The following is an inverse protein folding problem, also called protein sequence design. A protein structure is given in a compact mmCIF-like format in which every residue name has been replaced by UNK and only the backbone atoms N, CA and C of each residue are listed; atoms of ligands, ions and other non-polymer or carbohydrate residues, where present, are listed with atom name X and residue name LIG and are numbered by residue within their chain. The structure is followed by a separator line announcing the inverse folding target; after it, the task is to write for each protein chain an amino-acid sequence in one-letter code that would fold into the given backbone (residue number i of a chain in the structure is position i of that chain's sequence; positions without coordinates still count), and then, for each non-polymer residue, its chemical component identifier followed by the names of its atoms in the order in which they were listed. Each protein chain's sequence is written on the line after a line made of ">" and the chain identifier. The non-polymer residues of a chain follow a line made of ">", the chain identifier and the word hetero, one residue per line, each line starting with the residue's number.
data_IF_937996861775
#
_entry.id   IF_937996861775
#
_cell.length_a   1.000
_cell.length_b   1.000
_cell.length_c   1.000
_cell.angle_alpha   90.00
_cell.angle_beta   90.00
_cell.angle_gamma   90.00
#
_symmetry.space_group_name_H-M   'P 1'
#
loop_
_entity.id
_entity.type
_entity.pdbx_description
1 polymer ?
#
# COMPACT_ATOMS: atom_id res chain seq x y z
N UNK A 1 -35.33 -33.25 9.27
CA UNK A 1 -34.50 -32.33 8.52
C UNK A 1 -33.39 -31.67 9.07
N UNK A 2 -32.35 -31.87 8.97
CA UNK A 2 -30.99 -30.87 9.58
C UNK A 2 -31.04 -29.71 8.80
N UNK A 3 -31.65 -28.53 9.96
CA UNK A 3 -31.25 -27.42 8.86
C UNK A 3 -29.93 -26.60 8.62
N UNK A 4 -29.92 -25.79 7.40
CA UNK A 4 -28.62 -25.48 6.75
C UNK A 4 -27.89 -24.61 7.72
N UNK A 5 -26.59 -25.22 7.91
CA UNK A 5 -25.93 -24.19 8.83
C UNK A 5 -25.37 -23.25 8.51
N UNK A 6 -25.73 -22.22 9.01
CA UNK A 6 -25.59 -20.34 7.56
C UNK A 6 -23.83 -20.61 8.17
N UNK A 7 -23.11 -20.64 6.35
CA UNK A 7 -21.85 -20.20 6.35
C UNK A 7 -21.51 -18.89 7.03
N UNK A 8 -20.88 -19.02 7.92
CA UNK A 8 -20.05 -17.79 8.34
C UNK A 8 -19.87 -17.25 7.27
N UNK A 9 -19.69 -16.22 6.79
CA UNK A 9 -18.86 -15.73 5.40
C UNK A 9 -17.89 -15.08 6.24
N UNK A 10 -16.40 -16.16 5.88
CA UNK A 10 -15.27 -15.23 6.28
C UNK A 10 -14.97 -14.20 5.90
N UNK A 11 -15.34 -12.91 6.48
CA UNK A 11 -14.57 -11.64 6.03
C UNK A 11 -12.77 -12.53 5.78
N UNK A 12 -13.15 -12.01 4.44
CA UNK A 12 -11.53 -12.60 3.72
C UNK A 12 -11.14 -10.85 3.68
N UNK A 13 -10.69 -11.10 4.99
CA UNK A 13 -9.16 -9.78 5.52
C UNK A 13 -8.61 -10.04 4.51
N UNK A 14 -8.30 -9.31 2.94
CA UNK A 14 -7.29 -10.13 2.34
C UNK A 14 -5.63 -9.79 2.75
N UNK A 15 -5.62 -10.86 3.65
CA UNK A 15 -3.97 -11.44 4.11
C UNK A 15 -3.25 -11.01 2.17
N UNK A 16 -2.33 -9.98 2.33
CA UNK A 16 -1.25 -10.03 1.53
C UNK A 16 -0.31 -11.17 2.13
N UNK A 17 -0.16 -12.37 2.19
CA UNK A 17 0.71 -13.15 2.24
C UNK A 17 2.27 -13.04 2.53
N UNK A 18 2.37 -11.85 1.47
CA UNK A 18 3.89 -11.69 1.28
C UNK A 18 4.43 -10.18 1.51
N UNK A 19 3.82 -9.46 2.32
CA UNK A 19 4.49 -7.95 2.27
C UNK A 19 5.11 -7.96 3.38
N UNK A 20 4.35 -8.55 5.04
CA UNK A 20 5.51 -7.57 6.14
C UNK A 20 7.10 -8.39 6.02
N UNK A 21 7.43 -9.63 5.52
CA UNK A 21 8.75 -9.89 6.06
C UNK A 21 9.27 -10.39 5.06
N UNK A 22 8.92 -9.99 3.51
CA UNK A 22 9.55 -10.20 2.29
C UNK A 22 11.13 -9.07 2.25
N UNK A 23 10.64 -8.43 2.82
CA UNK A 23 11.25 -6.37 2.70
C UNK A 23 11.95 -6.04 3.74
N UNK A 24 12.06 -6.44 5.08
CA UNK A 24 12.59 -6.06 6.36
C UNK A 24 13.82 -5.64 6.36
N UNK A 25 14.68 -6.20 5.65
CA UNK A 25 16.06 -5.91 5.29
C UNK A 25 16.38 -4.63 4.12
N UNK A 26 14.98 -4.02 3.67
CA UNK A 26 15.41 -3.12 2.82
C UNK A 26 15.26 -1.75 2.85
N UNK A 27 16.14 -0.58 1.98
CA UNK A 27 15.53 0.60 2.89
C UNK A 27 13.97 0.90 2.55
N UNK A 28 13.45 2.26 3.14
CA UNK A 28 12.49 2.53 3.09
C UNK A 28 11.78 2.43 2.05
N UNK A 29 12.57 3.48 0.83
CA UNK A 29 12.30 3.92 -0.24
C UNK A 29 11.51 2.53 -1.51
N UNK A 30 12.71 1.24 -1.17
CA UNK A 30 12.07 0.13 -1.34
C UNK A 30 11.43 -0.94 -1.19
N UNK A 31 10.65 -0.14 0.00
CA UNK A 31 9.68 -1.02 0.67
C UNK A 31 8.74 -0.40 0.76
N UNK A 32 8.37 0.62 0.07
CA UNK A 32 7.34 1.46 -0.51
C UNK A 32 6.92 1.27 -1.93
N UNK A 33 7.87 1.14 -2.69
CA UNK A 33 7.56 1.00 -3.79
C UNK A 33 7.28 -0.27 -3.95
N UNK A 34 7.81 -1.23 -3.77
CA UNK A 34 7.46 -3.33 -3.50
C UNK A 34 6.38 -2.97 -2.95
N UNK A 35 5.61 -2.32 -1.83
CA UNK A 35 4.42 -2.65 -1.43
C UNK A 35 3.14 -1.32 -2.40
N UNK A 36 3.94 -0.71 -2.86
CA UNK A 36 2.50 0.34 -3.84
C UNK A 36 2.87 -0.84 -5.32
N UNK A 37 3.91 -1.83 -5.87
CA UNK A 37 3.19 -2.60 -6.97
C UNK A 37 2.46 -3.36 -6.60
N UNK A 38 2.77 -4.06 -5.46
CA UNK A 38 2.16 -5.02 -4.70
C UNK A 38 0.51 -4.88 -4.88
N UNK A 39 0.32 -3.61 -4.32
CA UNK A 39 -1.04 -3.05 -4.43
C UNK A 39 -1.40 -2.88 -5.67
N UNK A 40 -0.64 -2.78 -6.64
CA UNK A 40 -1.51 -2.38 -8.06
C UNK A 40 -1.77 -3.98 -8.48
N UNK A 41 -0.77 -4.39 -8.23
CA UNK A 41 -1.52 -5.99 -8.54
C UNK A 41 -2.39 -6.84 -8.09
N UNK A 42 -2.91 -6.46 -7.09
CA UNK A 42 -3.48 -6.76 -6.57
C UNK A 42 -5.10 -6.59 -6.86
N UNK A 43 -4.68 -4.53 -6.74
CA UNK A 43 -5.89 -4.09 -7.32
C UNK A 43 -6.95 -4.60 -9.21
N UNK A 44 -5.70 -4.83 -9.83
CA UNK A 44 -5.86 -5.35 -11.35
C UNK A 44 -6.22 -6.93 -11.28
N UNK A 45 -6.29 -7.23 -10.13
CA UNK A 45 -6.72 -8.77 -9.70
C UNK A 45 -7.72 -8.73 -9.43
N UNK A 46 -8.53 -7.81 -8.63
CA UNK A 46 -9.81 -7.41 -8.18
C UNK A 46 -11.05 -6.48 -8.71
N UNK A 47 -9.98 -5.92 -9.87
CA UNK A 47 -11.25 -5.41 -11.04
C UNK A 47 -11.80 -6.75 -12.33
N UNK A 48 -11.41 -7.99 -11.62
CA UNK A 48 -11.80 -9.09 -12.24
C UNK A 48 -12.93 -9.41 -11.05
N UNK A 49 -13.25 -8.92 -10.15
CA UNK A 49 -14.02 -9.51 -8.93
C UNK A 49 -14.59 -8.36 -8.17
N UNK A 50 -15.70 -8.08 -8.80
CA UNK A 50 -16.25 -6.66 -7.96
C UNK A 50 -17.18 -7.62 -6.95
N UNK A 51 -16.28 -6.68 -5.43
CA UNK A 51 -16.88 -6.53 -3.98
C UNK A 51 -17.32 -5.64 -3.44
N UNK A 52 -18.40 -4.95 -2.93
CA UNK A 52 -18.43 -3.63 -2.06
C UNK A 52 -17.80 -3.79 -0.49
N UNK A 53 -17.01 -2.24 -0.15
CA UNK A 53 -16.78 -2.45 1.18
C UNK A 53 -15.31 -2.78 1.14
N UNK A 54 -14.49 -1.81 1.93
CA UNK A 54 -13.09 -1.37 1.85
C UNK A 54 -12.80 -0.26 3.01
N UNK A 55 -13.65 -0.34 4.37
CA UNK A 55 -13.31 0.67 5.43
C UNK A 55 -12.71 -0.07 6.35
N UNK A 56 -12.26 -1.16 6.29
CA UNK A 56 -11.35 -1.99 7.09
C UNK A 56 -9.72 -1.57 6.90
N UNK A 57 -9.34 -1.38 8.04
CA UNK A 57 -7.83 -1.25 8.32
C UNK A 57 -6.83 -2.45 7.33
N UNK A 58 -6.26 -1.95 6.18
CA UNK A 58 -6.51 -3.17 5.48
C UNK A 58 -4.68 -3.10 5.64
N UNK A 59 -4.10 -4.97 5.40
CA UNK A 59 -3.17 -5.24 5.66
C UNK A 59 -2.03 -4.56 5.50
N UNK A 60 -2.43 -3.45 4.23
CA UNK A 60 -1.12 -3.07 3.26
C UNK A 60 -1.27 -1.39 4.47
N UNK A 61 -2.64 -0.70 5.01
CA UNK A 61 -1.95 -0.08 6.10
C UNK A 61 -1.38 -0.31 7.17
N UNK A 62 -1.57 -0.96 7.61
CA UNK A 62 -0.58 -1.75 8.83
C UNK A 62 1.16 -1.61 8.68
N UNK A 63 1.59 -2.29 7.30
CA UNK A 63 2.25 -2.75 7.00
C UNK A 63 3.08 -1.38 6.73
N UNK A 64 2.34 -0.23 5.88
CA UNK A 64 2.71 1.56 5.57
C UNK A 64 2.89 1.84 6.91
N UNK A 65 2.18 1.93 7.60
CA UNK A 65 2.43 2.39 9.50
C UNK A 65 4.03 1.92 9.98
N UNK A 66 3.85 0.61 10.01
CA UNK A 66 5.18 -0.22 10.17
C UNK A 66 6.02 0.40 9.35
N UNK A 67 6.73 0.59 8.07
CA UNK A 67 7.67 1.24 7.51
C UNK A 67 8.01 2.54 7.74
N UNK A 68 7.00 3.04 7.89
CA UNK A 68 6.85 5.20 8.20
C UNK A 68 7.04 4.59 9.51
N UNK A 69 6.88 4.40 10.73
CA UNK A 69 7.35 4.12 12.23
C UNK A 69 8.89 3.78 12.05
N UNK A 70 9.20 2.77 11.21
CA UNK A 70 10.60 2.34 11.39
C UNK A 70 11.86 3.58 10.93
N UNK A 71 11.00 4.23 9.38
CA UNK A 71 11.78 5.12 9.26
C UNK A 71 11.85 6.69 10.31
N UNK A 72 10.92 6.81 10.74
CA UNK A 72 11.18 7.77 11.65
C UNK A 72 11.82 7.49 12.86
N UNK A 73 12.26 6.26 13.44
CA UNK A 73 13.09 5.96 14.09
C UNK A 73 14.22 6.12 13.88
N UNK A 74 14.55 6.17 12.68
CA UNK A 74 15.94 6.34 11.95
C UNK A 74 15.97 7.41 11.86
N UNK A 75 15.34 8.39 11.85
CA UNK A 75 15.80 9.95 11.88
C UNK A 75 15.26 10.05 9.83
N UNK A 76 14.72 9.10 9.07
CA UNK A 76 14.56 9.15 7.69
C UNK A 76 13.56 10.08 7.21
N UNK A 77 12.61 10.12 7.76
CA UNK A 77 11.06 10.69 7.98
C UNK A 77 11.08 11.69 9.50
N UNK A 78 10.36 12.93 9.04
CA UNK A 78 9.49 13.89 10.23
C UNK A 78 8.88 13.00 10.85
N UNK A 79 8.86 13.76 12.14
CA UNK A 79 7.88 13.06 13.15
C UNK A 79 6.49 13.60 13.02
N UNK A 80 5.38 12.96 12.39
CA UNK A 80 4.33 12.76 11.81
C UNK A 80 3.36 11.78 12.68
N UNK A 81 2.05 11.59 12.50
CA UNK A 81 1.36 10.77 13.11
C UNK A 81 1.87 9.79 11.72
N UNK A 82 2.27 8.70 12.16
CA UNK A 82 2.29 7.87 11.11
C UNK A 82 0.74 6.90 10.21
N UNK A 83 -0.06 7.19 11.21
CA UNK A 83 -1.32 6.87 10.57
C UNK A 83 -2.05 7.97 9.26
N UNK A 84 -1.32 8.91 9.46
CA UNK A 84 -1.42 10.36 8.38
C UNK A 84 -0.37 9.52 7.20
N UNK A 85 0.29 9.23 7.78
CA UNK A 85 1.64 9.15 6.41
C UNK A 85 0.93 8.15 5.84
N UNK A 86 0.60 7.12 6.17
CA UNK A 86 0.30 6.04 5.78
C UNK A 86 -1.16 6.00 4.41
N UNK A 87 -2.43 6.77 5.96
CA UNK A 87 -3.85 7.06 4.49
C UNK A 87 -2.98 7.93 3.41
N UNK A 88 -2.19 8.54 3.49
CA UNK A 88 -1.84 9.64 2.28
C UNK A 88 -1.02 9.10 1.18
N UNK A 89 -0.21 7.48 1.91
CA UNK A 89 0.38 6.96 1.06
C UNK A 89 -0.60 5.69 0.26
N UNK A 90 -1.66 5.41 0.65
CA UNK A 90 -2.46 4.44 0.53
C UNK A 90 -3.20 5.15 -1.00
N UNK A 91 -3.67 6.17 -0.23
CA UNK A 91 -3.89 7.85 -1.27
C UNK A 91 -3.74 7.56 -2.57
N UNK A 92 -2.39 7.79 -2.77
CA UNK A 92 -1.83 7.85 -3.90
C UNK A 92 -1.58 6.35 -4.24
N UNK A 93 -1.79 5.23 -3.90
CA UNK A 93 -1.44 4.20 -4.57
C UNK A 93 -2.82 4.03 -5.34
N UNK A 94 -4.28 4.46 -4.55
CA UNK A 94 -5.54 4.44 -5.34
C UNK A 94 -5.38 5.40 -6.94
N UNK A 95 -5.18 6.61 -6.12
CA UNK A 95 -5.03 8.08 -7.56
C UNK A 95 -3.89 7.02 -8.45
N UNK A 96 -2.58 6.40 -8.48
CA UNK A 96 -2.47 5.18 -9.35
C UNK A 96 -3.08 4.38 -9.56
N UNK A 97 -3.90 3.72 -9.39
CA UNK A 97 -4.53 2.77 -9.92
C UNK A 97 -5.50 3.31 -11.10
N UNK A 98 -6.34 4.76 -10.28
CA UNK A 98 -7.21 5.04 -11.31
C UNK A 98 -6.55 5.75 -12.37
N UNK A 99 -5.80 6.48 -12.75
CA UNK A 99 -4.31 6.90 -13.53
C UNK A 99 -4.34 5.56 -14.74
N UNK A 100 -3.87 4.27 -14.14
CA UNK A 100 -3.50 2.96 -14.91
C UNK A 100 -4.79 2.27 -15.32
N UNK A 101 -5.91 3.12 -15.06
CA UNK A 101 -6.92 2.05 -15.54
C UNK A 101 -6.83 2.37 -16.84
N UNK A 102 -6.85 1.12 -17.54
CA UNK A 102 -6.51 1.30 -19.56
C UNK A 102 -5.38 1.45 -19.96
N UNK A 103 -4.48 1.62 -19.31
CA UNK A 103 -2.93 1.96 -19.44
C UNK A 103 -1.84 0.25 -18.87
N UNK A 104 -2.96 -0.60 -18.27
CA UNK A 104 -2.75 -1.71 -17.54
C UNK A 104 -1.46 -2.52 -18.12
N UNK A 105 -1.31 -2.53 -19.59
CA UNK A 105 -0.17 -3.22 -20.21
C UNK A 105 1.20 -2.99 -19.98
N UNK A 106 1.35 -1.40 -19.53
CA UNK A 106 2.54 -1.14 -19.45
C UNK A 106 3.36 -0.83 -18.42
N UNK A 107 3.48 -2.29 -18.21
CA UNK A 107 4.76 -2.52 -16.92
C UNK A 107 5.92 -1.26 -16.50
N UNK A 108 6.36 -0.94 -17.60
CA UNK A 108 7.61 -0.15 -17.69
C UNK A 108 6.70 1.07 -17.19
N UNK A 109 5.78 2.03 -17.21
CA UNK A 109 5.18 3.24 -17.32
C UNK A 109 4.67 3.22 -15.79
N UNK A 110 4.40 1.74 -15.40
CA UNK A 110 3.46 1.64 -14.53
C UNK A 110 4.96 1.53 -12.89
N UNK A 111 6.24 0.99 -13.34
CA UNK A 111 7.23 1.42 -12.62
C UNK A 111 8.35 2.40 -12.48
N UNK A 112 7.73 3.11 -13.26
CA UNK A 112 8.13 4.59 -13.66
C UNK A 112 7.65 5.22 -12.65
N UNK A 113 6.11 5.47 -12.80
CA UNK A 113 5.65 6.02 -12.01
C UNK A 113 5.46 5.64 -10.71
N UNK A 114 5.24 4.71 -10.18
CA UNK A 114 5.07 4.00 -8.92
C UNK A 114 6.60 5.07 -8.40
N UNK A 115 7.82 4.52 -8.80
CA UNK A 115 9.23 5.44 -8.57
C UNK A 115 9.12 6.85 -8.38
N UNK A 116 8.17 7.34 -9.55
CA UNK A 116 8.34 8.75 -9.04
C UNK A 116 7.68 9.36 -7.90
N UNK A 117 6.07 9.04 -7.72
CA UNK A 117 5.31 9.35 -6.38
C UNK A 117 6.07 8.72 -5.70
N UNK A 118 7.12 7.62 -5.54
CA UNK A 118 7.19 7.11 -4.23
C UNK A 118 8.09 8.34 -3.15
N UNK A 119 9.00 8.82 -4.40
CA UNK A 119 10.31 9.67 -4.46
C UNK A 119 9.56 11.40 -3.85
N UNK A 120 8.48 10.99 -4.12
CA UNK A 120 7.31 12.53 -3.64
C UNK A 120 7.17 12.40 -2.64
N UNK A 121 6.80 11.70 -2.57
CA UNK A 121 6.47 11.25 -0.65
C UNK A 121 7.18 11.37 -0.16
N UNK A 122 8.21 10.51 -0.59
CA UNK A 122 9.53 10.38 0.86
C UNK A 122 10.26 11.97 0.56
N UNK A 123 10.19 12.72 -0.33
CA UNK A 123 10.28 14.20 -0.61
C UNK A 123 9.79 14.99 0.96
N UNK A 124 8.81 14.73 0.04
CA UNK A 124 7.28 15.83 1.54
C UNK A 124 7.62 15.43 2.75
N UNK A 125 8.04 14.15 3.11
CA UNK A 125 8.11 14.11 4.41
C UNK A 125 9.53 14.14 5.02
N UNK A 126 10.66 14.01 4.03
CA UNK A 126 11.82 13.97 4.90
C UNK A 126 12.51 14.85 5.63
N UNK A 127 13.07 14.53 6.58
CA UNK A 127 13.34 15.26 8.06
C UNK A 127 14.25 16.49 8.10
N UNK A 128 14.55 16.53 7.00
CA UNK A 128 15.37 17.62 6.10
C UNK A 128 14.70 18.72 5.52
N UNK A 129 13.45 18.48 4.53
CA UNK A 129 13.02 19.08 3.85
C UNK A 129 12.30 20.35 4.07
N UNK A 130 12.62 21.01 4.76
CA UNK A 130 12.62 22.43 5.68
C UNK A 130 13.72 23.27 6.04
N UNK A 131 14.38 23.63 5.61
CA UNK A 131 15.33 25.01 5.38
C UNK A 131 14.58 26.29 5.27
#
# INVERSE_FOLDING_TARGET
>A
MPEPVREVCAERACFIPSLPLRYSGLPVRRRLIRTMLTLQKYGEARSISDGPGQDAVTPAADYARSVIDTAMLRGELRCRPSDEMAHAYLKLAEELQSKMAGLQRDKALLRTEVRRITADFLRRYAAGAGA
#
